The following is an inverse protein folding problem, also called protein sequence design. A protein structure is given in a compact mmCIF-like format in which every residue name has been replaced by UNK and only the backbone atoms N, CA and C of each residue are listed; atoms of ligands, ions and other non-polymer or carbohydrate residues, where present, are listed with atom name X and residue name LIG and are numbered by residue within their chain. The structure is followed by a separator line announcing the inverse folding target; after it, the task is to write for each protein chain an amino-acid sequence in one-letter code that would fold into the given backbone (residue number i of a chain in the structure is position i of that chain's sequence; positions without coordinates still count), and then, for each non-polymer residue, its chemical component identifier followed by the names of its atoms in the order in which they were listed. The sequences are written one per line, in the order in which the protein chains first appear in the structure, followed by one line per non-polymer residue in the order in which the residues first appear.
data_IF_958362164373
#
_entry.id   IF_958362164373
#
_cell.length_a   1.000
_cell.length_b   1.000
_cell.length_c   1.000
_cell.angle_alpha   90.00
_cell.angle_beta   90.00
_cell.angle_gamma   90.00
#
_symmetry.space_group_name_H-M   'P 1'
#
loop_
_entity.id
_entity.type
_entity.pdbx_description
1 polymer ?
#
# COMPACT_ATOMS: atom_id res chain seq x y z
N UNK A 1 -6.67 -12.65 3.51
CA UNK A 1 -4.41 -12.77 2.73
C UNK A 1 -4.56 -13.50 1.87
N UNK A 2 -3.86 -13.09 0.51
CA UNK A 2 -3.46 -13.75 -0.93
C UNK A 2 -1.72 -13.50 -1.22
N UNK A 3 -1.47 -14.67 -0.86
CA UNK A 3 -0.13 -15.29 -1.89
C UNK A 3 0.55 -14.68 -3.35
N UNK A 4 1.59 -13.80 -3.25
CA UNK A 4 1.91 -13.31 -4.80
C UNK A 4 3.05 -13.11 -4.50
N UNK A 5 4.18 -14.05 -5.50
CA UNK A 5 5.74 -14.06 -5.13
C UNK A 5 6.11 -14.37 -3.14
N UNK A 6 6.68 -13.23 -2.61
CA UNK A 6 7.06 -13.63 -1.63
C UNK A 6 6.81 -12.53 -0.56
N UNK A 7 5.41 -12.19 -1.07
CA UNK A 7 4.97 -11.56 -0.49
C UNK A 7 3.08 -12.07 0.40
N UNK A 8 2.39 -11.68 0.89
CA UNK A 8 1.08 -11.38 1.48
C UNK A 8 0.88 -10.32 1.33
N UNK A 9 -0.91 -10.53 0.75
CA UNK A 9 -1.53 -9.31 0.37
C UNK A 9 -2.82 -9.14 1.18
N UNK A 10 -3.57 -7.97 1.60
CA UNK A 10 -4.78 -7.91 2.29
C UNK A 10 -5.46 -6.91 2.22
N UNK A 11 -6.67 -6.84 1.37
CA UNK A 11 -7.37 -5.83 1.11
C UNK A 11 -8.28 -5.98 1.99
N UNK A 12 -8.49 -4.90 2.66
CA UNK A 12 -9.80 -4.50 4.18
C UNK A 12 -11.35 -3.91 3.21
N UNK A 13 -12.29 -4.45 3.36
CA UNK A 13 -13.64 -3.74 3.23
C UNK A 13 -14.01 -2.56 4.12
N UNK A 14 -13.33 -2.21 4.75
CA UNK A 14 -13.58 -1.09 5.90
C UNK A 14 -13.06 -0.30 5.46
N UNK A 15 -13.81 1.28 5.23
CA UNK A 15 -13.60 2.44 4.75
C UNK A 15 -12.72 3.22 5.76
N UNK A 16 -11.72 3.64 5.95
CA UNK A 16 -10.70 4.63 7.11
C UNK A 16 -10.09 5.75 6.35
N UNK A 17 -9.30 6.51 7.29
CA UNK A 17 -8.58 7.52 6.65
C UNK A 17 -6.96 6.91 6.52
N UNK A 18 -6.55 7.35 5.53
CA UNK A 18 -4.28 6.55 5.62
C UNK A 18 -4.42 6.52 7.02
N UNK A 19 -3.90 7.37 7.95
CA UNK A 19 -3.88 7.24 8.98
C UNK A 19 -4.54 5.45 9.73
N UNK A 20 -5.34 5.76 9.77
CA UNK A 20 -6.50 4.68 10.79
C UNK A 20 -6.37 3.12 9.83
N UNK A 21 -5.83 3.24 8.43
CA UNK A 21 -6.00 2.13 7.60
C UNK A 21 -4.16 1.44 8.14
N UNK A 22 -3.36 2.53 8.16
CA UNK A 22 -1.68 1.97 8.83
C UNK A 22 -1.81 1.57 9.86
N UNK A 23 -2.19 1.83 11.24
CA UNK A 23 -2.59 1.68 12.27
C UNK A 23 -3.07 -0.29 12.14
N UNK A 24 -4.43 -0.01 11.40
CA UNK A 24 -4.72 -1.27 11.27
C UNK A 24 -3.94 -2.76 10.62
N UNK A 25 -3.21 -2.12 9.87
CA UNK A 25 -2.15 -2.91 9.17
C UNK A 25 -1.43 -3.42 10.43
N UNK A 26 -1.00 -2.46 11.01
CA UNK A 26 0.20 -2.76 11.97
C UNK A 26 -0.64 -3.72 12.66
N UNK A 27 -1.90 -3.50 13.44
CA UNK A 27 -1.99 -4.48 14.56
C UNK A 27 -2.39 -6.10 13.84
N UNK A 28 -2.04 -6.02 12.85
CA UNK A 28 -2.39 -7.23 11.94
C UNK A 28 -0.58 -8.03 11.69
N UNK A 29 0.28 -7.10 12.53
CA UNK A 29 2.09 -7.42 12.04
C UNK A 29 2.30 -7.23 10.72
N UNK A 30 1.28 -6.02 9.66
CA UNK A 30 1.32 -5.97 8.17
C UNK A 30 1.57 -4.45 8.39
N UNK A 31 1.86 -3.81 7.02
CA UNK A 31 2.26 -2.60 6.93
C UNK A 31 0.97 -2.40 5.59
N UNK A 32 0.88 -0.99 4.94
CA UNK A 32 0.53 -0.61 3.89
C UNK A 32 1.10 -1.19 2.52
N UNK A 33 0.52 -1.39 1.96
CA UNK A 33 1.10 -1.64 0.47
C UNK A 33 2.07 -0.82 0.02
N UNK A 34 3.21 -1.76 0.26
CA UNK A 34 4.43 -0.76 -0.95
C UNK A 34 4.54 -1.56 -2.47
N UNK A 35 4.39 -0.84 -3.48
CA UNK A 35 4.67 -1.48 -5.28
C UNK A 35 6.32 -0.47 -5.51
N UNK A 36 7.11 -2.29 -5.83
CA UNK A 36 8.26 -2.09 -6.11
C UNK A 36 8.75 -2.80 -7.30
N UNK A 37 7.76 -3.40 -8.38
CA UNK A 37 7.68 -3.61 -9.35
C UNK A 37 6.48 -3.54 -10.69
N UNK A 38 6.73 -3.91 -11.51
CA UNK A 38 5.27 -3.11 -12.25
C UNK A 38 4.41 -4.68 -11.98
N UNK A 39 4.98 -5.44 -12.31
CA UNK A 39 4.24 -6.94 -12.10
C UNK A 39 3.23 -6.79 -10.37
N UNK A 40 3.80 -6.21 -9.79
CA UNK A 40 2.95 -6.08 -8.06
C UNK A 40 2.18 -4.85 -8.93
N UNK A 41 2.01 -4.11 -9.13
CA UNK A 41 1.21 -2.74 -9.77
C UNK A 41 0.09 -3.27 -10.40
N UNK A 42 0.31 -4.92 -11.33
CA UNK A 42 -0.64 -5.15 -12.48
C UNK A 42 -1.09 -5.83 -11.29
N UNK A 43 -0.62 -7.16 -10.83
CA UNK A 43 -1.00 -7.93 -9.66
C UNK A 43 -2.21 -7.27 -8.67
N UNK A 44 -1.77 -5.84 -8.00
CA UNK A 44 -2.53 -5.48 -7.16
C UNK A 44 -3.85 -4.32 -8.27
N UNK A 45 -3.69 -3.93 -9.22
CA UNK A 45 -4.61 -3.30 -10.05
C UNK A 45 -5.61 -4.25 -10.63
N UNK A 46 -5.57 -5.62 -10.66
CA UNK A 46 -6.75 -6.94 -11.27
C UNK A 46 -7.14 -7.65 -9.32
N UNK A 47 -6.64 -7.24 -8.79
CA UNK A 47 -6.66 -7.94 -7.09
C UNK A 47 -7.78 -7.18 -6.68
N UNK A 48 -7.68 -5.79 -6.77
CA UNK A 48 -8.37 -4.82 -6.23
C UNK A 48 -9.85 -4.25 -6.77
N UNK A 49 -9.96 -5.07 -8.18
CA UNK A 49 -10.93 -5.47 -9.14
C UNK A 49 -12.11 -4.11 -9.38
N UNK A 50 -11.39 -2.85 -9.40
CA UNK A 50 -11.93 -1.34 -9.46
C UNK A 50 -12.10 -0.97 -8.38
N UNK A 51 -12.21 -1.61 -7.44
CA UNK A 51 -12.06 -0.81 -5.87
C UNK A 51 -11.21 0.06 -6.11
N UNK A 52 -10.74 0.93 -4.49
CA UNK A 52 -10.21 1.84 -4.22
C UNK A 52 -9.49 1.93 -2.79
N UNK A 53 -8.19 1.47 -2.54
CA UNK A 53 -7.86 1.24 -1.24
C UNK A 53 -6.75 1.98 -1.14
N UNK A 54 -6.39 2.41 0.32
CA UNK A 54 -5.05 3.06 0.34
C UNK A 54 -3.72 2.40 0.37
N UNK A 55 -2.71 2.64 -0.24
CA UNK A 55 -1.71 2.33 -0.28
C UNK A 55 -0.35 2.91 0.64
N UNK A 56 0.86 2.50 0.71
CA UNK A 56 1.54 2.85 1.92
C UNK A 56 2.58 4.05 1.40
N UNK A 57 1.80 4.72 -0.38
CA UNK A 57 2.82 6.28 -0.77
C UNK A 57 2.06 7.22 -0.26
N UNK A 58 2.45 8.45 0.85
CA UNK A 58 2.11 9.70 0.57
C UNK A 58 3.15 10.70 1.13
N UNK A 59 2.80 12.17 0.87
CA UNK A 59 3.69 12.82 1.26
C UNK A 59 3.62 13.85 2.46
N UNK A 60 2.51 13.16 3.47
CA UNK A 60 2.03 14.12 4.59
C UNK A 60 3.09 14.52 5.34
N UNK A 61 4.54 14.33 5.54
CA UNK A 61 5.62 14.41 5.82
C UNK A 61 6.41 15.80 5.59
N UNK A 62 6.37 15.99 4.19
CA UNK A 62 7.02 17.20 3.73
C UNK A 62 5.69 17.17 1.97
N UNK A 63 5.23 18.44 1.85
CA UNK A 63 4.34 18.35 1.16
C UNK A 63 5.27 18.43 -0.67
N UNK A 64 4.56 17.91 -1.70
CA UNK A 64 5.61 17.17 -3.07
C UNK A 64 6.45 16.05 -2.99
N UNK A 65 7.24 15.94 -1.40
CA UNK A 65 8.46 14.55 -1.90
C UNK A 65 7.32 13.56 -0.59
N UNK A 66 6.94 12.59 -2.07
CA UNK A 66 6.36 11.09 -2.34
C UNK A 66 7.20 10.24 -1.34
N UNK A 67 7.13 9.74 -0.15
CA UNK A 67 7.75 8.43 0.62
C UNK A 67 6.79 7.35 0.49
N UNK A 68 7.17 6.23 0.21
CA UNK A 68 6.24 5.05 1.33
C UNK A 68 6.43 4.62 2.50
N UNK A 69 5.94 3.77 3.43
CA UNK A 69 5.57 3.58 4.67
C UNK A 69 6.89 3.52 5.14
N UNK A 70 7.97 2.73 4.51
CA UNK A 70 9.12 2.46 4.60
C UNK A 70 10.59 3.37 4.93
N UNK A 71 9.86 4.67 4.15
CA UNK A 71 10.60 5.69 4.20
C UNK A 71 11.50 5.78 2.66
N UNK A 72 11.53 5.04 1.90
CA UNK A 72 11.70 5.10 0.50
C UNK A 72 11.30 6.29 -0.65
N UNK A 73 12.16 7.06 -1.31
CA UNK A 73 11.37 7.98 -1.87
C UNK A 73 10.62 6.79 -2.85
N UNK A 74 9.60 7.61 -3.47
CA UNK A 74 9.04 7.40 -4.92
C UNK A 74 10.06 7.59 -5.93
N UNK A 75 10.37 6.23 -6.48
CA UNK A 75 10.94 6.64 -7.92
C UNK A 75 10.15 6.55 -8.83
N UNK A 76 10.18 7.49 -10.00
CA UNK A 76 9.77 7.77 -10.84
C UNK A 76 10.32 7.47 -12.17
N UNK A 77 10.53 6.32 -13.30
CA UNK A 77 11.00 5.86 -13.66
C UNK A 77 10.34 5.39 -15.29
#
# INVERSE_FOLDING_TARGET
WIYFRYSRYYITTEQKSWTESRRYCREREAELLIINSREEQEFITKLRSGRVAWIGLSDRDTEGEWKWVDNTPLITG
#
